data_IF_704809289263
#
_entry.id   IF_704809289263
#
_cell.length_a   1.000
_cell.length_b   1.000
_cell.length_c   1.000
_cell.angle_alpha   90.00
_cell.angle_beta   90.00
_cell.angle_gamma   90.00
#
_symmetry.space_group_name_H-M   'P 1'
#
loop_
_entity.id
_entity.type
_entity.pdbx_description
1 polymer ?
#
# COMPACT_ATOMS: atom_id res chain seq x y z
N UNK A 1 -17.62 17.11 -3.88
CA UNK A 1 -16.90 16.34 -5.44
C UNK A 1 -16.50 17.26 -6.61
N UNK A 2 -17.12 17.92 -7.28
CA UNK A 2 -16.76 19.02 -7.71
C UNK A 2 -15.07 19.68 -7.92
N UNK A 3 -15.20 19.85 -7.04
CA UNK A 3 -13.69 20.95 -6.64
C UNK A 3 -12.36 20.06 -6.39
N UNK A 4 -12.29 18.84 -6.65
CA UNK A 4 -10.89 18.16 -6.28
C UNK A 4 -10.59 17.88 -7.88
N UNK A 5 -11.51 17.82 -8.57
CA UNK A 5 -11.26 17.56 -10.17
C UNK A 5 -10.28 18.50 -11.26
N UNK A 6 -10.82 19.85 -10.62
CA UNK A 6 -9.99 21.09 -11.23
C UNK A 6 -8.45 20.95 -11.44
N UNK A 7 -7.70 19.95 -10.22
CA UNK A 7 -6.35 20.16 -10.22
C UNK A 7 -5.82 19.35 -11.20
N UNK A 8 -6.43 17.97 -11.63
CA UNK A 8 -5.82 17.14 -12.15
C UNK A 8 -6.48 17.74 -14.16
N UNK A 9 -7.11 18.45 -14.29
CA UNK A 9 -7.16 19.76 -15.60
C UNK A 9 -5.90 20.51 -15.36
N UNK A 10 -5.61 21.12 -14.37
CA UNK A 10 -4.12 21.80 -14.72
C UNK A 10 -2.65 21.05 -14.93
N UNK A 11 -2.13 19.67 -14.03
CA UNK A 11 -1.89 19.13 -14.55
C UNK A 11 -0.97 18.74 -16.10
N UNK A 12 -2.18 18.56 -16.82
CA UNK A 12 -2.16 18.32 -18.32
C UNK A 12 -1.31 19.26 -18.89
N UNK A 13 -2.09 20.71 -18.79
CA UNK A 13 -1.49 21.65 -19.46
C UNK A 13 0.16 22.10 -18.85
N UNK A 14 0.34 22.21 -17.55
CA UNK A 14 1.49 22.07 -17.30
C UNK A 14 2.43 20.90 -17.42
N UNK A 15 1.88 20.05 -17.37
CA UNK A 15 2.62 18.66 -18.52
C UNK A 15 3.42 19.30 -19.99
N UNK A 16 2.37 19.94 -20.50
CA UNK A 16 2.46 20.28 -22.39
C UNK A 16 2.99 21.64 -22.49
N UNK A 17 3.14 22.86 -21.18
CA UNK A 17 3.76 24.15 -21.21
C UNK A 17 5.13 23.70 -21.76
N UNK A 18 6.16 22.88 -21.78
CA UNK A 18 7.45 22.68 -22.19
C UNK A 18 7.08 22.47 -23.75
N UNK A 19 6.45 21.87 -24.43
CA UNK A 19 6.02 21.99 -26.20
C UNK A 19 5.89 23.36 -26.72
N UNK A 20 5.70 24.07 -25.54
CA UNK A 20 5.66 25.83 -26.05
C UNK A 20 7.31 26.40 -26.43
N UNK A 21 7.84 25.49 -25.18
CA UNK A 21 9.42 26.50 -25.69
C UNK A 21 10.50 25.53 -26.22
N UNK A 22 9.26 24.14 -27.66
CA UNK A 22 10.56 23.72 -28.22
C UNK A 22 11.22 24.77 -29.48
N UNK A 23 10.44 25.41 -29.77
CA UNK A 23 10.91 26.36 -30.54
C UNK A 23 12.03 26.99 -30.47
N UNK A 24 12.09 27.49 -29.34
CA UNK A 24 13.45 28.48 -28.92
C UNK A 24 14.44 27.37 -28.29
N UNK A 25 14.61 26.34 -28.38
CA UNK A 25 15.60 25.39 -28.14
C UNK A 25 16.60 25.61 -29.00
N UNK A 26 17.65 25.86 -28.82
CA UNK A 26 18.92 26.13 -29.66
C UNK A 26 19.74 25.07 -31.01
N UNK A 27 19.36 23.29 -30.39
CA UNK A 27 19.66 22.52 -30.52
C UNK A 27 18.77 21.34 -30.83
N UNK A 28 18.74 20.39 -31.81
CA UNK A 28 17.84 19.57 -32.24
C UNK A 28 18.19 18.69 -30.67
N UNK A 29 19.17 18.45 -29.87
CA UNK A 29 19.54 17.12 -28.62
C UNK A 29 18.88 18.02 -27.68
N UNK A 30 18.53 19.43 -27.06
CA UNK A 30 17.44 19.77 -26.11
C UNK A 30 16.07 19.63 -26.16
N UNK A 31 15.63 19.87 -27.83
CA UNK A 31 14.48 19.42 -28.11
C UNK A 31 13.89 17.92 -28.31
N UNK A 32 14.87 17.14 -28.68
CA UNK A 32 14.98 15.35 -27.94
C UNK A 32 14.58 15.11 -26.62
N UNK A 33 15.29 16.20 -25.45
CA UNK A 33 14.96 15.65 -24.25
C UNK A 33 13.89 16.45 -23.57
N UNK A 34 13.40 17.26 -24.35
CA UNK A 34 12.14 18.08 -24.34
C UNK A 34 10.97 16.87 -24.37
N UNK A 35 11.27 16.54 -25.46
CA UNK A 35 9.71 15.24 -26.29
C UNK A 35 10.17 14.37 -25.65
N UNK A 36 10.76 13.96 -24.94
CA UNK A 36 11.59 12.51 -24.54
C UNK A 36 10.63 12.59 -22.48
N UNK A 37 11.22 14.10 -22.23
CA UNK A 37 10.38 13.67 -21.02
C UNK A 37 8.94 14.16 -21.06
N UNK A 38 8.15 14.35 -22.13
CA UNK A 38 6.83 14.86 -22.33
C UNK A 38 6.34 13.51 -22.35
N UNK A 39 6.92 13.14 -22.95
CA UNK A 39 6.38 11.27 -24.01
C UNK A 39 6.41 10.40 -22.92
N UNK A 40 7.54 10.35 -21.99
CA UNK A 40 7.61 9.38 -20.48
C UNK A 40 6.56 10.28 -19.61
N UNK A 41 6.75 11.74 -19.81
CA UNK A 41 6.08 12.25 -18.51
C UNK A 41 4.50 12.42 -18.26
N UNK A 42 3.47 12.68 -19.35
CA UNK A 42 2.46 12.49 -19.60
C UNK A 42 2.04 11.51 -19.29
N UNK A 43 2.04 10.25 -20.01
CA UNK A 43 1.37 8.95 -19.68
C UNK A 43 1.63 8.72 -18.14
N UNK A 44 2.81 8.88 -17.36
CA UNK A 44 3.03 8.50 -16.24
C UNK A 44 2.29 9.98 -15.21
N UNK A 45 2.13 10.75 -15.51
CA UNK A 45 1.04 11.67 -14.94
C UNK A 45 -0.03 11.60 -15.06
N UNK A 46 -1.06 10.79 -15.71
CA UNK A 46 -2.20 10.48 -16.02
C UNK A 46 -2.35 8.58 -15.49
N UNK A 47 -1.47 7.66 -15.58
CA UNK A 47 -1.24 6.70 -14.77
C UNK A 47 -1.36 7.11 -13.09
N UNK A 48 -0.83 8.10 -12.45
CA UNK A 48 -0.61 8.79 -11.31
C UNK A 48 -1.58 9.33 -11.11
N UNK A 49 -2.38 9.83 -11.85
CA UNK A 49 -4.00 10.56 -11.57
C UNK A 49 -4.93 9.41 -11.31
N UNK A 50 -4.60 8.53 -12.54
CA UNK A 50 -6.28 7.18 -12.29
C UNK A 50 -5.74 6.54 -11.45
N UNK A 51 -4.62 6.21 -10.68
CA UNK A 51 -4.71 5.57 -9.60
C UNK A 51 -4.77 6.14 -8.61
N UNK A 52 -4.66 7.23 -8.29
CA UNK A 52 -4.94 8.07 -7.31
C UNK A 52 -6.66 9.03 -7.35
N UNK A 53 -7.08 8.41 -8.51
CA UNK A 53 -8.62 8.41 -8.38
C UNK A 53 -9.73 7.47 -8.33
N UNK A 54 -9.01 6.44 -8.93
CA UNK A 54 -9.56 4.95 -9.25
C UNK A 54 -9.44 4.49 -7.13
N UNK A 55 -10.43 3.67 -7.13
CA UNK A 55 -11.04 3.00 -5.71
C UNK A 55 -9.69 2.56 -4.88
N UNK A 56 -8.52 1.73 -5.90
CA UNK A 56 -7.60 2.37 -5.47
C UNK A 56 -6.97 2.76 -3.78
N UNK A 57 -7.16 4.24 -4.12
CA UNK A 57 -6.61 4.80 -2.79
C UNK A 57 -7.50 4.45 -1.44
N UNK A 58 -8.75 4.22 -1.47
CA UNK A 58 -9.57 3.73 -0.64
C UNK A 58 -9.44 2.29 -0.16
N UNK A 59 -8.61 1.66 -1.26
CA UNK A 59 -8.04 0.49 -0.76
C UNK A 59 -6.86 -0.07 0.14
N UNK A 60 -6.37 1.00 -0.20
CA UNK A 60 -5.11 1.11 0.12
C UNK A 60 -5.18 2.22 1.99
N UNK A 61 -6.07 2.77 1.98
CA UNK A 61 -6.38 3.53 3.01
C UNK A 61 -7.02 2.79 4.20
N UNK A 62 -7.57 1.93 3.72
CA UNK A 62 -8.40 0.81 4.40
C UNK A 62 -6.98 -0.14 4.99
N UNK A 63 -6.38 -0.46 4.49
CA UNK A 63 -4.75 -1.60 5.07
C UNK A 63 -4.05 -0.87 5.56
N UNK A 64 -3.75 0.57 5.37
CA UNK A 64 -3.30 1.60 6.16
C UNK A 64 -3.44 2.23 7.69
N UNK A 65 -5.20 1.96 7.67
CA UNK A 65 -5.79 2.33 8.76
C UNK A 65 -6.14 0.99 9.51
N UNK A 66 -5.79 0.22 8.92
CA UNK A 66 -5.76 -1.50 9.69
C UNK A 66 -4.47 -1.51 10.13
N UNK A 67 -3.36 -1.06 9.48
CA UNK A 67 -2.04 -1.10 10.27
C UNK A 67 -1.82 -0.18 11.09
N UNK A 68 -2.78 1.09 11.56
CA UNK A 68 -2.89 2.12 12.39
C UNK A 68 -3.34 1.28 13.35
N UNK A 69 -4.46 0.66 13.65
CA UNK A 69 -5.53 0.10 14.40
C UNK A 69 -4.60 -1.24 14.87
N UNK A 70 -3.77 -1.87 13.91
CA UNK A 70 -2.52 -2.98 15.22
C UNK A 70 -1.81 -1.97 15.51
N UNK A 71 -1.44 -0.98 15.22
CA UNK A 71 -0.21 -0.52 16.30
C UNK A 71 -1.03 -0.11 17.36
N UNK A 72 -2.30 1.06 17.51
CA UNK A 72 -2.80 1.28 18.86
C UNK A 72 -3.62 -0.08 19.78
N UNK A 73 -3.76 -1.05 19.25
CA UNK A 73 -3.72 -2.32 19.97
C UNK A 73 -2.55 -3.04 20.20
N UNK A 74 -1.62 -3.18 19.51
CA UNK A 74 -0.24 -2.97 20.25
C UNK A 74 0.64 -1.99 21.09
N UNK A 75 -0.08 -1.33 21.12
CA UNK A 75 0.46 0.15 22.45
C UNK A 75 -0.38 -0.22 23.24
N UNK A 76 -1.74 -0.75 23.29
CA UNK A 76 -2.83 -0.61 24.42
C UNK A 76 -2.29 -2.11 25.37
N UNK A 77 -1.57 -3.03 24.85
CA UNK A 77 -1.13 -4.10 25.42
C UNK A 77 0.28 -4.36 25.80
N UNK A 78 1.54 -3.00 25.85
CA UNK A 78 1.92 -2.76 25.62
C UNK A 78 2.43 -2.93 27.49
N UNK A 79 3.68 -4.27 27.83
CA UNK A 79 3.69 -4.51 28.67
C UNK A 79 3.17 -5.13 29.38
N UNK A 80 1.85 -6.09 28.97
CA UNK A 80 1.49 -7.47 29.46
C UNK A 80 2.00 -8.15 28.57
N UNK A 81 2.30 -9.20 29.67
CA UNK A 81 2.97 -10.38 29.06
C UNK A 81 1.83 -11.23 28.46
N UNK A 82 0.29 -11.15 29.06
CA UNK A 82 -0.91 -12.18 28.84
C UNK A 82 -1.79 -11.64 27.89
N UNK A 83 -1.30 -10.70 26.88
CA UNK A 83 -2.25 -10.72 26.13
C UNK A 83 -1.54 -10.67 24.70
N UNK A 84 -2.59 -11.04 24.24
CA UNK A 84 -2.28 -11.40 22.30
C UNK A 84 -3.00 -10.42 21.37
N UNK A 85 -2.71 -10.25 20.30
CA UNK A 85 -3.23 -9.42 19.32
C UNK A 85 -2.78 -10.63 18.02
N UNK A 86 -3.90 -11.15 17.64
CA UNK A 86 -3.79 -11.47 16.29
C UNK A 86 -4.63 -10.90 15.23
N UNK A 87 -4.12 -10.61 13.95
CA UNK A 87 -4.57 -9.63 13.15
C UNK A 87 -4.75 -10.91 11.58
N UNK A 88 -5.80 -10.00 10.77
CA UNK A 88 -6.59 -10.62 9.07
C UNK A 88 -6.90 -12.16 10.05
N UNK A 89 -7.34 -12.59 10.96
CA UNK A 89 -7.94 -13.56 11.41
C UNK A 89 -8.95 -14.19 10.44
N UNK A 90 -8.98 -15.31 9.55
CA UNK A 90 -9.89 -15.98 8.64
C UNK A 90 -10.78 -16.65 8.69
N UNK A 91 -12.09 -16.17 8.90
CA UNK A 91 -12.71 -16.85 9.20
C UNK A 91 -14.22 -16.74 8.57
N UNK A 92 -15.10 -17.86 8.35
CA UNK A 92 -16.16 -17.91 7.35
C UNK A 92 -16.40 -17.15 6.27
N UNK A 93 -15.44 -16.95 5.47
CA UNK A 93 -15.44 -16.32 4.50
C UNK A 93 -15.44 -15.19 3.99
N UNK A 94 -14.49 -14.16 5.68
CA UNK A 94 -14.86 -12.95 5.66
C UNK A 94 -12.93 -13.24 6.24
N UNK A 95 -12.54 -11.96 6.09
CA UNK A 95 -11.12 -11.71 7.16
C UNK A 95 -11.61 -10.95 8.35
N UNK A 96 -11.61 -11.65 9.98
CA UNK A 96 -11.56 -10.15 10.90
C UNK A 96 -10.31 -9.60 11.24
N UNK A 97 -10.54 -8.24 11.19
CA UNK A 97 -9.12 -7.40 10.86
C UNK A 97 -8.30 -7.52 12.06
N UNK A 98 -8.61 -7.26 13.21
CA UNK A 98 -8.07 -7.60 14.53
C UNK A 98 -9.13 -8.78 15.53
N UNK A 99 -8.29 -9.69 16.42
CA UNK A 99 -8.94 -10.18 17.71
C UNK A 99 -7.59 -9.67 18.30
N UNK A 100 -8.14 -9.34 19.85
CA UNK A 100 -7.44 -9.45 20.93
C UNK A 100 -8.00 -9.69 22.15
N UNK A 101 -6.79 -10.49 22.79
CA UNK A 101 -6.90 -11.47 24.18
C UNK A 101 -6.22 -10.74 25.16
N UNK A 102 -6.85 -9.77 26.15
CA UNK A 102 -6.04 -9.33 27.20
C UNK A 102 -7.27 -10.14 28.61
N UNK A 103 -6.80 -9.77 29.46
CA UNK A 103 -7.46 -10.09 30.77
C UNK A 103 -8.53 -9.60 31.16
N UNK A 104 -9.37 -8.51 30.64
CA UNK A 104 -10.34 -7.71 30.06
C UNK A 104 -11.33 -8.42 29.39
N UNK A 105 -10.78 -9.50 28.48
CA UNK A 105 -11.78 -10.43 27.68
C UNK A 105 -11.49 -10.51 26.18
N UNK A 106 -12.16 -10.87 25.40
CA UNK A 106 -11.60 -10.90 24.16
C UNK A 106 -12.30 -9.53 23.40
N UNK A 107 -11.35 -8.90 22.39
CA UNK A 107 -12.05 -7.91 21.72
C UNK A 107 -11.98 -8.34 20.08
N UNK A 108 -12.97 -8.12 19.10
CA UNK A 108 -13.30 -8.47 18.17
C UNK A 108 -13.46 -7.13 17.09
N UNK A 109 -12.70 -6.09 16.70
CA UNK A 109 -12.04 -5.04 15.87
C UNK A 109 -12.28 -5.21 14.56
N UNK A 110 -13.00 -4.26 14.51
CA UNK A 110 -13.07 -4.28 12.27
C UNK A 110 -12.97 -2.65 12.76
N UNK A 111 -11.78 -2.61 11.56
CA UNK A 111 -11.07 -1.10 11.37
C UNK A 111 -12.02 -0.56 9.41
N UNK A 112 -12.57 0.59 9.57
CA UNK A 112 -13.14 0.95 8.29
C UNK A 112 -11.95 2.81 8.28
N UNK A 113 -11.97 2.88 7.15
CA UNK A 113 -11.72 3.83 6.69
C UNK A 113 -12.93 5.17 5.80
N UNK A 114 -12.60 6.31 5.84
CA UNK A 114 -13.93 7.25 4.99
C UNK A 114 -12.77 8.41 4.95
N UNK A 115 -12.75 8.88 3.18
CA UNK A 115 -12.62 10.36 2.99
C UNK A 115 -13.72 11.38 3.52
N UNK A 116 -14.61 10.72 3.76
CA UNK A 116 -15.83 11.53 4.11
C UNK A 116 -16.27 11.82 5.34
N UNK A 117 -16.60 12.93 5.83
CA UNK A 117 -16.90 12.65 7.00
C UNK A 117 -17.95 11.79 7.94
N UNK A 118 -17.84 10.99 9.21
CA UNK A 118 -18.39 10.07 9.52
C UNK A 118 -19.97 10.12 9.97
N UNK A 119 -20.23 11.46 9.96
CA UNK A 119 -21.43 12.06 10.57
C UNK A 119 -22.41 11.90 9.34
N UNK A 120 -21.77 12.17 8.11
CA UNK A 120 -22.39 12.44 6.85
C UNK A 120 -23.59 11.02 7.09
N UNK A 121 -24.50 10.96 5.83
CA UNK A 121 -25.58 10.04 5.60
C UNK A 121 -24.60 8.82 5.13
N UNK A 122 -23.98 8.96 3.86
CA UNK A 122 -22.88 7.76 3.67
C UNK A 122 -21.81 6.74 4.68
N UNK A 123 -21.56 8.09 5.84
CA UNK A 123 -20.84 7.46 6.83
C UNK A 123 -21.24 6.77 7.66
N UNK A 124 -22.81 7.19 8.11
CA UNK A 124 -23.61 6.77 8.73
C UNK A 124 -23.81 5.84 8.52
N UNK A 125 -24.14 5.11 7.47
CA UNK A 125 -24.47 3.28 6.53
C UNK A 125 -23.29 2.65 6.43
N UNK A 126 -21.86 3.09 6.25
CA UNK A 126 -20.77 2.74 6.28
C UNK A 126 -20.56 2.12 7.52
N UNK A 127 -20.93 3.09 9.05
CA UNK A 127 -20.65 2.42 10.21
C UNK A 127 -21.26 1.31 10.88
N UNK A 128 -23.13 1.63 10.28
CA UNK A 128 -24.03 0.81 10.29
C UNK A 128 -23.73 -0.90 9.91
N UNK A 129 -23.16 -0.79 8.43
CA UNK A 129 -22.41 -2.04 8.01
C UNK A 129 -21.45 -2.81 8.62
N UNK A 130 -20.64 -2.05 8.89
CA UNK A 130 -19.46 -2.13 9.35
C UNK A 130 -19.82 -2.90 11.35
N UNK A 131 -20.38 -2.51 11.63
CA UNK A 131 -21.06 -2.86 13.32
C UNK A 131 -22.24 -4.13 12.87
N UNK A 132 -22.86 -4.23 11.67
CA UNK A 132 -23.32 -5.61 11.29
C UNK A 132 -22.38 -6.65 10.81
N UNK A 133 -21.40 -6.51 10.01
CA UNK A 133 -20.00 -7.08 10.10
C UNK A 133 -19.49 -7.67 10.77
N UNK A 134 -19.15 -6.81 12.04
CA UNK A 134 -18.49 -7.12 13.19
C UNK A 134 -19.51 -7.60 13.93
N UNK A 135 -20.21 -8.15 14.07
CA UNK A 135 -21.57 -8.35 15.07
C UNK A 135 -21.81 -9.91 14.09
N UNK A 136 -21.98 -9.88 13.41
CA UNK A 136 -21.79 -11.28 12.44
C UNK A 136 -20.74 -12.41 12.62
N UNK A 137 -20.09 -11.80 12.54
CA UNK A 137 -18.91 -12.56 12.09
C UNK A 137 -18.07 -12.34 14.12
N UNK A 138 -18.43 -11.95 15.21
CA UNK A 138 -18.14 -12.31 16.68
C UNK A 138 -19.24 -13.31 16.72
N UNK A 139 -20.52 -13.32 16.54
CA UNK A 139 -21.54 -14.20 16.96
C UNK A 139 -21.44 -15.54 16.10
N UNK A 140 -20.50 -15.65 14.82
CA UNK A 140 -19.79 -17.01 14.50
C UNK A 140 -18.64 -17.46 15.07
N UNK A 141 -17.58 -16.34 15.16
CA UNK A 141 -16.65 -17.20 15.92
C UNK A 141 -16.95 -17.49 17.43
N UNK A 142 -17.69 -16.59 18.03
CA UNK A 142 -18.23 -17.55 19.43
C UNK A 142 -19.03 -18.67 19.08
N UNK A 143 -19.54 -19.19 17.96
CA UNK A 143 -20.53 -20.10 18.02
C UNK A 143 -19.18 -21.68 17.54
N UNK A 144 -18.05 -21.00 16.97
CA UNK A 144 -16.46 -21.83 16.03
C UNK A 144 -16.29 -22.69 17.78
N UNK A 145 -16.54 -24.35 17.36
CA UNK A 145 -16.47 -24.83 18.99
C UNK A 145 -15.16 -25.00 19.45
N UNK A 146 -14.08 -25.11 18.90
CA UNK A 146 -12.94 -24.54 19.80
C UNK A 146 -13.03 -23.84 20.74
N UNK A 147 -13.73 -22.24 20.37
CA UNK A 147 -13.82 -21.25 20.94
C UNK A 147 -14.35 -21.07 21.82
N UNK A 148 -15.94 -21.66 21.47
CA UNK A 148 -17.30 -21.69 22.10
C UNK A 148 -17.05 -22.45 23.64
N UNK A 149 -16.52 -23.49 23.67
CA UNK A 149 -16.40 -23.88 25.03
C UNK A 149 -15.72 -23.26 25.64
N UNK A 150 -14.35 -22.91 25.45
CA UNK A 150 -13.62 -22.29 25.92
C UNK A 150 -13.80 -20.73 26.66
N UNK A 151 -14.79 -19.99 25.85
CA UNK A 151 -15.23 -18.91 26.50
C UNK A 151 -16.18 -19.05 27.46
N UNK A 152 -17.52 -19.89 27.34
CA UNK A 152 -18.15 -20.49 28.30
C UNK A 152 -17.73 -20.82 29.68
N UNK A 153 -16.83 -21.70 29.65
CA UNK A 153 -16.06 -22.23 30.37
C UNK A 153 -15.64 -21.26 31.84
N UNK A 154 -14.87 -20.16 30.84
CA UNK A 154 -14.62 -18.93 31.74
C UNK A 154 -15.30 -17.59 31.84
N UNK A 155 -16.39 -17.88 31.15
CA UNK A 155 -17.38 -16.61 31.64
C UNK A 155 -16.98 -15.30 30.63
N UNK A 156 -16.03 -15.82 29.37
CA UNK A 156 -15.58 -14.59 28.48
C UNK A 156 -16.14 -13.49 27.96
N UNK A 157 -16.40 -12.25 28.52
CA UNK A 157 -16.91 -11.22 27.62
C UNK A 157 -16.28 -10.97 26.15
N UNK A 158 -16.93 -11.00 25.60
CA UNK A 158 -16.80 -10.89 23.97
C UNK A 158 -17.24 -9.32 23.65
N UNK A 159 -16.45 -8.32 23.12
CA UNK A 159 -16.58 -6.91 22.97
C UNK A 159 -16.70 -6.71 21.39
N UNK A 160 -17.18 -6.23 20.64
CA UNK A 160 -17.12 -5.74 19.36
C UNK A 160 -16.49 -4.77 19.39
N UNK A 161 -15.34 -4.29 18.53
CA UNK A 161 -14.90 -2.77 18.31
C UNK A 161 -15.37 -2.04 16.49
N UNK A 162 -15.74 -1.24 16.35
CA UNK A 162 -15.23 -0.62 15.24
C UNK A 162 -14.50 0.62 15.30
N UNK A 163 -13.64 0.82 14.87
CA UNK A 163 -12.26 1.75 14.67
C UNK A 163 -12.51 1.92 13.71
N UNK A 164 -12.42 3.50 13.57
CA UNK A 164 -12.81 4.45 12.89
C UNK A 164 -11.65 5.45 12.29
N UNK A 165 -11.63 5.29 11.03
CA UNK A 165 -10.26 6.26 10.77
C UNK A 165 -10.50 6.94 9.12
N UNK A 166 -9.54 8.31 9.24
CA UNK A 166 -10.33 9.45 8.38
C UNK A 166 -11.15 10.20 8.55
N UNK A 167 -12.44 10.46 7.67
CA UNK A 167 -12.97 11.30 8.07
C UNK A 167 -12.60 13.17 7.99
N UNK A 168 -13.63 14.26 8.78
CA UNK A 168 -12.84 15.60 8.63
C UNK A 168 -12.20 15.90 9.95
N UNK A 169 -10.66 16.20 9.93
CA UNK A 169 -10.00 15.61 10.75
C UNK A 169 -10.35 16.40 12.16
N UNK A 170 -11.47 17.77 11.90
CA UNK A 170 -12.06 18.31 13.06
C UNK A 170 -13.46 17.49 13.72
N UNK A 171 -13.97 16.20 13.21
CA UNK A 171 -14.60 15.12 13.31
C UNK A 171 -14.07 14.47 14.85
N UNK A 172 -14.64 15.01 15.88
CA UNK A 172 -14.09 14.20 17.28
C UNK A 172 -15.64 12.77 17.31
N UNK A 173 -15.02 12.14 17.35
CA UNK A 173 -15.69 10.36 17.11
C UNK A 173 -16.04 10.03 18.73
N UNK A 174 -16.78 10.49 19.71
CA UNK A 174 -16.35 10.22 21.14
C UNK A 174 -16.76 8.46 21.11
N UNK A 175 -16.53 7.77 21.76
CA UNK A 175 -16.63 5.88 22.19
C UNK A 175 -18.12 6.04 22.00
N UNK A 176 -18.59 5.41 21.21
CA UNK A 176 -20.47 5.34 21.67
C UNK A 176 -20.47 3.33 21.64
N UNK A 177 -21.02 3.27 22.47
CA UNK A 177 -21.64 1.91 22.77
C UNK A 177 -23.33 1.86 21.95
N UNK A 178 -23.24 1.31 20.58
CA UNK A 178 -24.64 1.24 19.90
C UNK A 178 -24.92 -0.46 19.49
N UNK A 179 -25.92 -0.81 20.63
CA UNK A 179 -26.33 -2.17 19.93
C UNK A 179 -25.02 -3.04 20.18
N UNK A 180 -24.31 -2.92 22.01
CA UNK A 180 -23.29 -3.82 22.31
C UNK A 180 -21.91 -3.67 21.23
N UNK A 181 -22.20 -2.57 20.66
CA UNK A 181 -20.91 -2.53 19.54
C UNK A 181 -20.33 -0.79 20.15
N UNK A 182 -18.94 -1.47 20.56
CA UNK A 182 -18.32 -0.04 20.21
C UNK A 182 -17.79 0.88 19.22
N UNK A 183 -18.12 1.83 18.94
CA UNK A 183 -17.71 2.71 17.57
C UNK A 183 -17.01 3.47 18.33
N UNK A 184 -16.02 4.21 17.60
CA UNK A 184 -14.85 4.99 18.00
C UNK A 184 -13.76 5.49 17.03
N UNK A 185 -13.30 6.54 16.97
CA UNK A 185 -11.96 7.07 16.41
C UNK A 185 -11.11 5.93 16.52
N UNK A 186 -9.68 5.63 15.64
CA UNK A 186 -9.24 4.64 15.55
C UNK A 186 -8.14 5.19 16.69
N UNK A 187 -7.49 6.14 17.29
CA UNK A 187 -6.49 6.84 18.35
C UNK A 187 -7.30 6.62 19.02
N UNK A 188 -8.58 6.51 19.93
CA UNK A 188 -8.96 6.06 21.07
C UNK A 188 -9.53 4.68 21.10
N UNK A 189 -9.07 3.54 20.61
CA UNK A 189 -9.04 2.34 20.88
C UNK A 189 -7.89 2.10 21.48
N UNK A 190 -6.87 2.54 21.83
CA UNK A 190 -5.87 2.23 23.22
C UNK A 190 -6.35 2.90 24.45
N UNK A 191 -6.73 3.90 24.39
CA UNK A 191 -7.27 4.50 25.48
C UNK A 191 -8.42 3.93 26.11
N UNK A 192 -9.13 3.67 25.27
CA UNK A 192 -11.03 3.05 25.44
C UNK A 192 -10.45 1.03 26.15
N UNK A 193 -9.83 0.19 25.41
CA UNK A 193 -9.22 -0.94 25.95
C UNK A 193 -8.61 -0.88 27.09
N UNK A 194 -7.50 -0.08 27.42
CA UNK A 194 -6.93 0.30 28.95
C UNK A 194 -7.99 0.63 29.77
N UNK A 195 -8.94 1.46 29.83
CA UNK A 195 -9.91 1.89 30.69
C UNK A 195 -10.87 0.27 31.01
N UNK A 196 -10.78 -0.93 30.55
CA UNK A 196 -11.71 -1.79 30.61
C UNK A 196 -11.22 -2.46 31.28
N UNK A 197 -12.26 -2.79 32.71
CA UNK A 197 -12.28 -3.99 33.75
C UNK A 197 -11.96 -4.86 33.76
N UNK A 198 -10.54 -5.69 34.46
CA UNK A 198 -10.38 -7.22 34.15
C UNK A 198 -11.63 -8.14 34.30
N UNK A 199 -11.96 -8.80 33.68
CA UNK A 199 -13.13 -10.35 33.30
C UNK A 199 -13.01 -11.05 34.58
N UNK A 200 -11.15 -11.09 35.31
CA UNK A 200 -11.20 -12.15 36.67
C UNK A 200 -10.98 -13.47 35.89
N UNK A 201 -11.02 -13.50 34.75
CA UNK A 201 -10.47 -15.08 34.40
C UNK A 201 -8.99 -15.44 34.38
N UNK A 202 -7.97 -16.52 35.30
CA UNK A 202 -7.16 -17.24 35.25
C UNK A 202 -7.21 -17.18 33.42
N UNK A 203 -5.45 -16.95 33.31
CA UNK A 203 -4.60 -16.24 32.21
C UNK A 203 -4.82 -17.45 31.24
N UNK A 204 -5.38 -18.45 31.91
CA UNK A 204 -5.00 -19.86 30.40
C UNK A 204 -6.02 -20.30 29.46
N UNK A 205 -7.29 -19.27 29.38
CA UNK A 205 -8.43 -19.29 27.97
C UNK A 205 -7.43 -18.50 27.38
N UNK A 206 -6.46 -17.46 27.51
CA UNK A 206 -5.93 -16.77 26.69
C UNK A 206 -4.81 -17.80 25.74
N UNK A 207 -4.25 -18.31 26.42
CA UNK A 207 -3.00 -19.34 25.62
C UNK A 207 -3.54 -20.60 24.85
N UNK A 208 -4.77 -20.97 24.96
CA UNK A 208 -5.84 -21.85 23.94
C UNK A 208 -6.40 -20.98 23.26
N UNK A 209 -7.46 -19.91 23.64
CA UNK A 209 -7.89 -19.30 22.55
C UNK A 209 -6.57 -18.86 21.53
N UNK A 210 -5.73 -18.26 21.74
CA UNK A 210 -4.28 -18.08 20.78
C UNK A 210 -4.22 -19.23 19.91
N UNK A 211 -3.51 -20.56 20.69
CA UNK A 211 -3.55 -21.39 19.89
C UNK A 211 -4.55 -21.87 18.95
N UNK A 212 -5.66 -22.01 19.33
CA UNK A 212 -6.65 -22.46 18.88
C UNK A 212 -7.00 -21.50 17.00
N UNK A 213 -7.20 -19.75 17.63
CA UNK A 213 -6.90 -18.77 16.61
C UNK A 213 -5.48 -18.98 15.20
N UNK A 214 -4.37 -19.38 16.06
CA UNK A 214 -2.98 -19.42 15.53
C UNK A 214 -3.04 -21.21 14.41
N UNK A 215 -3.88 -22.22 14.53
CA UNK A 215 -4.02 -23.21 14.33
C UNK A 215 -5.14 -22.94 12.97
N UNK A 216 -6.23 -21.76 13.52
CA UNK A 216 -7.14 -21.78 12.30
C UNK A 216 -5.98 -20.87 10.77
N UNK A 217 -5.53 -19.64 10.95
CA UNK A 217 -4.41 -18.85 10.00
C UNK A 217 -3.41 -20.01 9.69
N UNK A 218 -2.87 -20.79 10.34
CA UNK A 218 -1.94 -21.66 9.35
C UNK A 218 -2.30 -23.07 8.53
N UNK A 219 -3.51 -23.44 8.83
CA UNK A 219 -4.42 -23.98 8.34
C UNK A 219 -4.70 -23.41 6.73
N UNK A 220 -5.38 -21.90 6.77
CA UNK A 220 -5.34 -21.30 5.43
C UNK A 220 -4.41 -20.97 4.72
N UNK A 221 -3.21 -20.49 5.39
CA UNK A 221 -2.24 -20.24 4.54
C UNK A 221 -1.35 -21.32 3.71
N UNK A 222 -1.33 -22.77 4.42
CA UNK A 222 -1.27 -24.06 3.66
C UNK A 222 -2.46 -23.79 2.58
N UNK A 223 -4.03 -23.51 2.69
CA UNK A 223 -4.29 -23.46 1.22
C UNK A 223 -4.72 -22.77 0.48
N UNK A 224 -4.25 -21.36 0.90
CA UNK A 224 -3.99 -20.34 -0.11
C UNK A 224 -2.95 -19.25 0.09
N UNK A 225 -2.21 -19.85 -0.68
CA UNK A 225 -0.68 -19.06 -0.15
C UNK A 225 -0.65 -17.73 -0.64
N UNK A 226 -1.24 -17.38 -1.43
CA UNK A 226 -1.76 -16.25 -2.33
C UNK A 226 -1.80 -15.22 -1.30
N UNK A 227 -2.65 -15.23 -0.11
CA UNK A 227 -3.00 -14.11 0.65
C UNK A 227 -1.81 -13.44 1.88
N UNK A 228 -0.55 -14.05 1.49
CA UNK A 228 0.27 -13.78 1.89
C UNK A 228 1.26 -12.56 1.64
N UNK A 229 1.02 -12.34 0.30
CA UNK A 229 1.72 -11.02 -0.64
C UNK A 229 0.79 -9.94 0.09
N UNK A 230 1.29 -9.25 1.37
CA UNK A 230 1.21 -8.02 1.80
C UNK A 230 1.00 -6.61 0.11
N UNK A 231 -0.05 -6.29 -0.37
CA UNK A 231 0.06 -5.18 -1.17
C UNK A 231 0.85 -4.49 -0.77
N UNK A 232 2.06 -4.51 -1.66
CA UNK A 232 3.08 -3.23 -1.69
C UNK A 232 2.65 -2.12 -1.37
N UNK A 233 2.64 -1.31 -0.51
CA UNK A 233 2.19 0.58 -0.60
C UNK A 233 3.01 1.10 -1.82
N UNK A 234 1.69 1.84 -2.27
CA UNK A 234 1.91 2.89 -3.90
C UNK A 234 3.03 3.92 -3.52
N UNK A 235 3.66 3.97 -1.68
CA UNK A 235 4.96 4.70 -1.76
C UNK A 235 6.18 3.94 -2.02
N UNK A 236 5.69 2.40 -1.84
CA UNK A 236 6.80 1.64 -2.02
C UNK A 236 6.60 1.44 -3.84
N UNK A 237 5.78 1.35 -4.27
CA UNK A 237 6.11 1.84 -5.75
C UNK A 237 6.09 3.28 -6.42
N UNK A 238 5.90 4.03 -6.21
CA UNK A 238 6.34 5.36 -6.19
C UNK A 238 7.95 5.73 -6.30
N UNK A 239 8.07 5.03 -5.05
CA UNK A 239 9.51 4.92 -4.83
C UNK A 239 10.60 4.25 -5.51
N UNK A 240 10.06 3.12 -5.71
CA UNK A 240 10.44 2.19 -6.89
C UNK A 240 10.50 2.72 -8.65
N UNK A 241 9.65 3.24 -9.14
CA UNK A 241 9.12 3.78 -10.34
C UNK A 241 10.10 4.90 -10.26
N UNK A 242 10.09 5.75 -9.23
CA UNK A 242 11.07 7.19 -9.46
C UNK A 242 12.66 7.10 -9.40
N UNK A 243 13.28 5.72 -8.84
CA UNK A 243 14.42 5.61 -8.71
C UNK A 243 14.83 4.59 -9.93
N UNK A 244 13.79 3.81 -10.45
CA UNK A 244 14.16 3.47 -11.95
C UNK A 244 14.14 4.46 -13.00
N UNK A 245 13.27 5.60 -12.59
CA UNK A 245 13.48 6.35 -13.64
C UNK A 245 14.65 7.39 -14.08
N UNK A 246 15.53 7.63 -12.60
CA UNK A 246 15.90 8.73 -12.24
C UNK A 246 17.30 7.83 -12.95
N UNK A 247 17.20 6.67 -12.74
CA UNK A 247 18.42 5.76 -12.83
C UNK A 247 18.56 5.61 -13.89
N UNK A 248 17.46 5.49 -15.18
CA UNK A 248 17.84 5.34 -16.23
C UNK A 248 18.18 6.52 -16.85
N UNK A 249 17.43 7.48 -16.57
CA UNK A 249 18.01 9.50 -16.86
C UNK A 249 19.57 9.41 -16.69
N UNK A 250 20.08 9.04 -15.66
CA UNK A 250 21.28 9.50 -15.19
C UNK A 250 22.11 8.42 -16.24
N UNK A 251 22.08 6.95 -16.28
CA UNK A 251 22.73 6.51 -16.81
C UNK A 251 22.48 6.80 -18.58
N UNK A 252 21.35 6.78 -19.29
CA UNK A 252 21.37 7.21 -20.71
C UNK A 252 22.14 8.80 -20.64
N UNK A 253 22.01 9.80 -19.75
CA UNK A 253 22.94 11.12 -20.37
C UNK A 253 24.30 10.49 -19.93
N UNK A 254 24.79 9.45 -19.23
CA UNK A 254 26.68 9.21 -19.01
C UNK A 254 26.82 8.21 -20.42
N UNK A 255 26.39 7.63 -20.82
CA UNK A 255 26.41 7.23 -22.17
C UNK A 255 26.29 7.96 -23.36
N UNK A 256 25.21 9.16 -23.42
CA UNK A 256 25.42 9.89 -24.33
C UNK A 256 26.71 11.14 -24.25
N UNK A 257 26.78 11.14 -23.40
CA UNK A 257 28.22 11.99 -23.07
C UNK A 257 29.44 11.45 -23.58
N UNK A 258 29.01 9.95 -23.03
CA UNK A 258 30.68 9.45 -23.87
C UNK A 258 30.45 9.38 -24.97
N UNK A 259 29.36 9.36 -25.69
CA UNK A 259 29.36 9.36 -26.87
C UNK A 259 29.22 10.63 -27.53
N UNK A 260 28.91 11.48 -27.18
CA UNK A 260 29.24 12.85 -27.76
C UNK A 260 30.67 13.72 -27.72
N UNK A 261 31.85 13.13 -26.35
CA UNK A 261 32.92 13.41 -26.08
C UNK A 261 33.98 12.46 -26.93
N UNK A 262 33.50 10.81 -27.51
CA UNK A 262 34.26 9.90 -28.30
C UNK A 262 33.80 10.31 -29.90
N UNK A 263 33.00 10.83 -29.96
CA UNK A 263 32.28 10.54 -31.52
C UNK A 263 32.70 9.29 -31.97
N UNK A 264 32.49 8.04 -31.38
CA UNK A 264 32.62 6.60 -31.29
C UNK A 264 31.57 6.36 -30.94
N UNK A 265 31.29 4.91 -32.07
CA UNK A 265 29.98 3.88 -31.51
C UNK A 265 30.49 3.06 -31.13
N UNK A 266 31.69 2.75 -31.01
CA UNK A 266 32.31 1.51 -30.67
C UNK A 266 32.61 1.86 -29.03
N UNK A 267 32.69 3.11 -28.46
CA UNK A 267 32.85 3.23 -27.43
C UNK A 267 31.66 3.38 -26.74
N UNK A 268 30.37 3.64 -26.91
CA UNK A 268 28.98 3.28 -26.91
C UNK A 268 28.77 2.07 -26.64
N UNK A 269 29.07 1.76 -27.42
CA UNK A 269 29.01 0.18 -27.52
C UNK A 269 29.79 -0.84 -26.27
N UNK A 270 30.75 -0.19 -26.55
CA UNK A 270 31.73 -0.55 -25.00
C UNK A 270 31.58 -0.63 -23.68
N UNK A 271 30.61 0.71 -23.36
CA UNK A 271 29.63 0.78 -22.38
C UNK A 271 28.93 0.47 -22.02
N UNK A 272 27.65 0.41 -23.06
CA UNK A 272 26.57 -0.23 -23.03
C UNK A 272 26.33 -1.72 -22.64
N UNK A 273 26.78 -2.47 -22.93
CA UNK A 273 27.22 -4.15 -22.82
C UNK A 273 27.63 -4.19 -21.58
N UNK A 274 28.81 -3.64 -20.78
CA UNK A 274 29.06 -3.74 -19.51
C UNK A 274 28.10 -3.27 -18.13
N UNK A 275 27.32 -1.99 -18.81
CA UNK A 275 26.37 -1.69 -17.59
C UNK A 275 24.76 -2.79 -17.67
N UNK A 276 24.37 -3.09 -18.74
CA UNK A 276 23.71 -3.86 -19.06
C UNK A 276 23.75 -5.46 -18.59
N UNK A 277 25.38 -6.18 -18.52
CA UNK A 277 25.51 -6.80 -17.87
C UNK A 277 25.42 -6.49 -16.28
N UNK A 278 26.36 -5.74 -15.90
CA UNK A 278 26.26 -5.20 -14.29
C UNK A 278 24.57 -5.37 -13.76
N UNK A 279 23.47 -4.76 -14.96
CA UNK A 279 21.88 -4.54 -14.38
C UNK A 279 21.90 -6.35 -14.09
N UNK A 280 22.08 -6.66 -15.27
CA UNK A 280 21.25 -8.22 -15.05
C UNK A 280 21.71 -8.72 -13.91
N UNK A 281 22.96 -8.94 -13.36
CA UNK A 281 23.58 -9.74 -12.07
C UNK A 281 22.83 -8.66 -10.77
N UNK A 282 22.66 -7.64 -10.75
CA UNK A 282 22.18 -6.52 -9.80
C UNK A 282 20.89 -6.83 -9.46
N UNK A 283 20.37 -7.32 -10.64
CA UNK A 283 18.40 -7.50 -10.37
C UNK A 283 18.29 -8.62 -9.77
N UNK A 284 19.32 -9.48 -9.26
CA UNK A 284 19.10 -10.91 -8.47
C UNK A 284 18.72 -10.07 -6.80
N UNK A 285 19.53 -8.94 -6.70
CA UNK A 285 18.95 -8.58 -5.55
C UNK A 285 17.83 -7.44 -5.27
N UNK A 286 17.10 -8.24 -4.13
CA UNK A 286 15.55 -6.77 -4.17
C UNK A 286 15.81 -5.25 -3.51
N UNK A 287 16.87 -5.21 -2.45
CA UNK A 287 16.88 -3.36 -2.97
C UNK A 287 17.66 -3.31 -4.29
N UNK A 288 18.05 -3.50 -4.85
CA UNK A 288 19.13 -2.93 -5.99
C UNK A 288 18.14 -2.53 -7.20
N UNK A 289 16.69 -3.76 -7.43
CA UNK A 289 16.29 -4.50 -8.64
C UNK A 289 15.70 -2.70 -9.08
N UNK A 290 15.02 -1.97 -8.61
CA UNK A 290 14.54 -0.86 -9.33
C UNK A 290 15.97 0.39 -10.14
N UNK A 291 17.13 0.67 -9.35
CA UNK A 291 18.10 0.64 -10.17
C UNK A 291 18.51 -0.04 -11.62
N UNK A 292 18.62 -1.25 -10.99
CA UNK A 292 18.90 -2.46 -11.91
C UNK A 292 18.08 -2.16 -13.28
N UNK A 293 16.30 -2.33 -12.93
CA UNK A 293 15.66 -1.81 -13.83
C UNK A 293 15.99 -0.74 -14.81
N UNK A 294 16.06 0.29 -14.37
CA UNK A 294 16.51 1.52 -14.86
C UNK A 294 18.00 1.33 -15.82
N UNK A 295 19.01 0.70 -15.42
CA UNK A 295 19.84 0.49 -16.01
C UNK A 295 19.81 -0.24 -17.32
N UNK A 296 18.80 -1.11 -17.27
CA UNK A 296 18.43 -1.82 -18.66
C UNK A 296 17.35 -1.40 -19.34
N UNK A 297 16.56 -0.43 -18.71
CA UNK A 297 15.74 0.43 -19.73
C UNK A 297 16.69 1.73 -20.12
N UNK A 298 17.67 2.23 -20.14
CA UNK A 298 18.69 3.14 -20.37
C UNK A 298 19.55 2.46 -21.51
N UNK A 299 20.07 0.98 -20.98
CA UNK A 299 21.03 0.34 -22.30
C UNK A 299 20.03 -0.06 -23.47
N UNK A 300 18.84 -0.44 -22.86
CA UNK A 300 18.00 -0.83 -24.33
C UNK A 300 17.43 0.28 -24.88
N UNK A 301 17.53 1.11 -24.60
CA UNK A 301 16.96 2.84 -25.36
C UNK A 301 18.12 3.11 -26.18
N UNK A 302 19.38 2.98 -25.74
CA UNK A 302 20.95 3.18 -26.80
C UNK A 302 20.83 2.03 -27.85
N UNK A 303 20.76 0.68 -27.25
CA UNK A 303 20.82 -0.48 -28.01
C UNK A 303 19.68 0.36 -29.57
N UNK A 304 18.76 0.64 -29.17
CA UNK A 304 17.62 0.92 -30.56
C UNK A 304 18.03 1.65 -31.40
N UNK A 305 18.32 3.12 -30.48
CA UNK A 305 18.72 4.07 -31.29
C UNK A 305 19.94 4.01 -32.07
N UNK A 306 20.95 2.91 -31.53
CA UNK A 306 22.43 2.53 -32.65
C UNK A 306 21.47 1.30 -33.79
N UNK A 307 20.75 0.96 -33.35
CA UNK A 307 19.93 0.24 -34.67
C UNK A 307 19.77 1.29 -35.57
N UNK A 308 18.46 2.27 -35.31
CA UNK A 308 18.28 3.09 -35.93
C UNK A 308 19.23 3.93 -37.22
N UNK A 309 20.23 4.20 -36.39
CA UNK A 309 21.76 4.98 -37.35
C UNK A 309 21.99 4.22 -37.90
N UNK A 310 22.02 3.00 -37.63
CA UNK A 310 22.96 1.74 -38.74
C UNK A 310 22.17 1.89 -39.74
N UNK A 311 20.23 1.44 -39.66
CA UNK A 311 19.71 0.90 -40.78
C UNK A 311 19.29 2.33 -41.75
N UNK A 312 19.52 3.66 -40.96
CA UNK A 312 19.61 4.85 -41.81
C UNK A 312 21.31 4.75 -42.75
N UNK A 313 22.35 4.92 -41.75
CA UNK A 313 23.19 4.56 -42.79
C UNK A 313 23.12 3.74 -44.06
N UNK A 314 22.97 2.31 -43.95
CA UNK A 314 22.74 1.73 -45.09
C UNK A 314 21.83 2.30 -45.71
N UNK A 315 20.81 2.93 -45.67
CA UNK A 315 19.55 3.10 -46.47
C UNK A 315 20.22 4.50 -47.32
N UNK A 316 21.08 4.67 -46.91
CA UNK A 316 22.17 6.04 -47.58
C UNK A 316 23.25 5.54 -48.80
N UNK A 317 23.87 4.68 -48.43
CA UNK A 317 24.70 3.74 -49.55
C UNK A 317 24.09 2.70 -50.69
N UNK A 318 22.44 2.51 -50.71
CA UNK A 318 21.88 2.14 -51.59
C UNK A 318 21.19 3.12 -52.73
#
# INVERSE_FOLDING_TARGET
MAQRRWRILLVVPLMCTPLAALPLMPNSFAQGIIVGVIAAGVPAGIWNITVSSTSTSMAMMGDEAERWTAQELRRAIRGDATSYLVNRVPFGGHDIDHVLMTPAGLFIVETKWSSEPWSNRPGMDRQQSAREQVEGVARKLTLWADLKALLAAHAVPVTRIVALWGGDRTETIEPQSVGGTAVMHGSEVKRWIRAQPAAGSDGLWRDEAWSALSRLIEKRERHDPTLTEVPRSLTDHLSRIGVTTASAVVIFLGLSTTFTSTHSALALIAGTIPTACIAVILRRRRLITPLANGALIATGAVAVLLLIAAAAAAATLL
#
